data_IF_499081468790
#
_entry.id   IF_499081468790
#
_cell.length_a   1.000
_cell.length_b   1.000
_cell.length_c   1.000
_cell.angle_alpha   90.00
_cell.angle_beta   90.00
_cell.angle_gamma   90.00
#
_symmetry.space_group_name_H-M   'P 1'
#
loop_
_entity.id
_entity.type
_entity.pdbx_description
1 polymer ?
#
# COMPACT_ATOMS: atom_id res chain seq x y z
N UNK A 1 20.82 11.73 -1.01
CA UNK A 1 19.37 11.40 0.17
C UNK A 1 19.28 9.80 0.38
N UNK A 2 18.74 9.99 1.38
CA UNK A 2 18.70 8.55 2.23
C UNK A 2 16.61 7.84 1.61
N UNK A 3 16.99 7.06 1.70
CA UNK A 3 15.26 6.15 1.77
C UNK A 3 14.60 6.77 2.90
N UNK A 4 14.79 7.29 4.07
CA UNK A 4 14.16 8.02 5.09
C UNK A 4 13.70 9.43 4.65
N UNK A 5 14.37 10.34 3.69
CA UNK A 5 14.66 11.15 3.18
C UNK A 5 13.47 11.21 1.91
N UNK A 6 13.57 10.39 1.31
CA UNK A 6 12.87 10.06 0.48
C UNK A 6 10.99 9.78 0.45
N UNK A 7 10.90 9.16 1.22
CA UNK A 7 9.64 8.72 2.16
C UNK A 7 9.09 10.15 2.38
N UNK A 8 9.84 11.10 2.99
CA UNK A 8 9.50 12.49 3.91
C UNK A 8 9.51 13.54 2.39
N UNK A 9 10.13 13.29 1.49
CA UNK A 9 9.89 14.13 0.61
C UNK A 9 8.25 13.54 -0.49
N UNK A 10 8.09 12.15 -0.31
CA UNK A 10 7.04 11.76 -1.42
C UNK A 10 6.10 12.05 -0.75
N UNK A 11 5.82 11.94 0.89
CA UNK A 11 4.62 12.44 2.06
C UNK A 11 4.03 13.67 1.87
N UNK A 12 4.97 14.55 1.60
CA UNK A 12 5.36 16.27 1.57
C UNK A 12 4.43 16.62 0.33
N UNK A 13 4.87 16.00 -1.08
CA UNK A 13 3.78 16.37 -2.21
C UNK A 13 3.01 15.52 -2.33
N UNK A 14 1.98 15.09 -1.20
CA UNK A 14 0.94 14.00 -1.17
C UNK A 14 0.82 12.85 -1.50
N UNK A 15 1.73 12.20 -2.01
CA UNK A 15 2.06 10.57 -3.01
C UNK A 15 2.67 9.94 -1.95
N UNK A 16 1.55 8.93 -1.27
CA UNK A 16 2.06 7.72 -0.30
C UNK A 16 1.99 6.33 -0.74
N UNK A 17 2.75 6.59 -1.99
CA UNK A 17 2.98 4.93 -2.76
C UNK A 17 3.92 4.96 -3.69
N UNK A 18 4.94 4.57 -3.70
CA UNK A 18 6.10 3.83 -4.88
C UNK A 18 6.55 3.07 -4.90
N UNK A 19 7.45 2.19 -5.35
CA UNK A 19 7.52 1.54 -5.96
C UNK A 19 9.41 1.11 -5.61
N UNK A 20 9.52 -0.17 -5.53
CA UNK A 20 11.24 -0.55 -5.46
C UNK A 20 11.78 0.51 -6.65
N UNK A 21 11.46 0.50 -8.00
CA UNK A 21 12.26 0.55 -8.90
C UNK A 21 12.47 2.55 -9.35
N UNK A 22 11.24 2.83 -8.67
CA UNK A 22 10.75 4.33 -8.24
C UNK A 22 11.91 4.72 -7.41
N UNK A 23 12.17 3.81 -6.31
CA UNK A 23 13.19 4.23 -5.07
C UNK A 23 14.53 4.26 -5.55
N UNK A 24 14.79 3.25 -6.19
CA UNK A 24 16.17 3.21 -6.72
C UNK A 24 16.36 4.16 -7.66
N UNK A 25 15.53 4.83 -8.43
CA UNK A 25 16.14 5.27 -9.64
C UNK A 25 16.31 6.99 -8.62
N UNK A 26 15.18 7.23 -7.77
CA UNK A 26 15.46 8.20 -6.83
C UNK A 26 16.83 8.59 -6.09
N UNK A 27 17.35 7.44 -5.60
CA UNK A 27 18.28 7.04 -4.71
C UNK A 27 19.78 7.02 -5.52
N UNK A 28 19.47 6.83 -7.11
CA UNK A 28 20.69 6.10 -7.28
C UNK A 28 21.51 5.06 -7.03
N UNK A 29 20.80 4.39 -6.80
CA UNK A 29 21.54 2.96 -5.73
C UNK A 29 20.73 1.82 -6.69
N UNK A 30 21.54 0.63 -6.54
CA UNK A 30 21.03 -0.42 -6.61
C UNK A 30 19.88 -0.93 -6.13
N UNK A 31 18.82 -2.06 -6.91
CA UNK A 31 17.68 -2.78 -6.53
C UNK A 31 17.97 -2.99 -5.06
N UNK A 32 19.04 -4.07 -4.57
CA UNK A 32 19.33 -4.75 -3.80
C UNK A 32 19.90 -3.84 -2.25
N UNK A 33 20.27 -2.77 -3.00
CA UNK A 33 20.72 -1.28 -1.49
C UNK A 33 19.21 -1.14 -1.08
N UNK A 34 18.63 -0.99 -2.09
CA UNK A 34 17.09 0.13 -1.78
C UNK A 34 16.53 -0.94 -1.27
N UNK A 35 16.43 -2.55 -1.58
CA UNK A 35 15.63 -3.01 -0.69
C UNK A 35 15.66 -3.29 0.71
N UNK A 36 17.45 -3.29 1.02
CA UNK A 36 17.73 -3.61 2.57
C UNK A 36 17.34 -2.02 2.89
N UNK A 37 17.88 -0.99 2.57
CA UNK A 37 16.71 0.68 3.15
C UNK A 37 15.57 0.30 3.69
N UNK A 38 14.79 -0.25 2.54
CA UNK A 38 13.17 -0.25 2.51
C UNK A 38 13.10 -1.36 3.74
N UNK A 39 13.49 -2.15 3.61
CA UNK A 39 13.02 -3.51 5.09
C UNK A 39 13.72 -2.92 6.62
N UNK A 40 14.42 -2.00 6.49
CA UNK A 40 14.76 -1.31 7.48
C UNK A 40 13.44 -0.41 7.81
N UNK A 41 12.81 0.45 7.18
CA UNK A 41 11.74 1.55 7.08
C UNK A 41 10.75 0.91 7.64
N UNK A 42 10.09 -0.25 6.66
CA UNK A 42 9.61 -1.21 6.88
C UNK A 42 9.15 -1.97 8.67
N UNK A 43 10.39 -2.34 9.27
CA UNK A 43 10.78 -3.01 10.41
C UNK A 43 10.08 -1.73 11.33
N UNK A 44 10.71 -0.45 11.11
CA UNK A 44 10.29 0.72 11.94
C UNK A 44 8.50 1.16 11.84
N UNK A 45 8.12 0.06 10.81
CA UNK A 45 6.48 0.06 10.71
C UNK A 45 6.10 2.28 9.92
N UNK A 46 7.13 2.69 9.06
CA UNK A 46 7.08 3.79 8.54
C UNK A 46 6.63 4.02 6.98
N UNK A 47 6.73 2.41 6.76
CA UNK A 47 6.48 2.04 5.56
C UNK A 47 5.92 0.97 5.27
N UNK A 48 4.91 0.32 4.36
CA UNK A 48 4.27 -1.09 4.63
C UNK A 48 4.74 -1.26 3.06
N UNK A 49 4.49 -2.56 2.65
CA UNK A 49 4.62 -3.42 1.41
C UNK A 49 2.79 -4.70 1.30
N UNK A 50 1.88 -3.99 0.61
CA UNK A 50 0.70 -4.85 0.57
C UNK A 50 0.71 -5.34 -0.52
N UNK A 51 1.80 -4.87 -1.30
CA UNK A 51 2.31 -5.70 -2.60
C UNK A 51 3.34 -6.05 -2.69
N UNK A 52 4.09 -7.14 -3.87
CA UNK A 52 5.63 -7.01 -4.03
C UNK A 52 6.08 -5.60 -4.87
N UNK A 53 7.27 -5.24 -4.39
CA UNK A 53 7.62 -4.05 -5.20
C UNK A 53 7.19 -2.91 -4.78
N UNK A 54 5.28 -2.91 -4.58
CA UNK A 54 4.44 -1.76 -4.41
C UNK A 54 4.98 -1.27 -2.48
N UNK A 55 5.33 0.10 -2.05
CA UNK A 55 4.87 0.17 -0.90
C UNK A 55 4.00 1.62 -0.66
N UNK A 56 3.90 1.50 0.38
CA UNK A 56 3.42 2.58 0.65
C UNK A 56 3.59 3.31 2.11
N UNK A 57 3.44 4.25 2.32
CA UNK A 57 4.04 5.37 3.33
C UNK A 57 2.95 5.34 4.06
N UNK A 58 3.26 4.94 5.57
CA UNK A 58 2.38 4.85 7.07
C UNK A 58 2.66 5.87 7.42
N UNK A 59 1.62 7.29 7.63
CA UNK A 59 1.61 8.68 8.24
C UNK A 59 1.51 8.39 9.62
N UNK A 60 1.64 8.71 10.98
CA UNK A 60 1.86 8.23 12.10
C UNK A 60 0.01 7.77 12.57
N UNK A 61 -0.82 8.71 11.85
CA UNK A 61 -2.54 8.09 12.36
C UNK A 61 -2.93 6.85 11.95
N UNK A 62 -1.76 6.60 11.38
CA UNK A 62 -2.36 4.98 10.30
C UNK A 62 -1.50 4.10 11.17
N UNK A 63 -0.50 4.50 12.63
CA UNK A 63 0.69 3.20 12.78
C UNK A 63 0.00 2.27 13.53
N UNK A 64 -1.30 2.05 14.10
CA UNK A 64 -1.92 1.13 14.65
C UNK A 64 -1.99 0.34 13.40
N UNK A 65 -2.65 0.26 12.27
CA UNK A 65 -3.51 0.27 11.39
C UNK A 65 -2.13 -0.60 10.96
N UNK A 66 -1.38 -0.17 10.69
CA UNK A 66 0.02 -1.18 9.69
C UNK A 66 0.07 -0.83 8.43
N UNK A 67 -0.52 0.02 8.00
CA UNK A 67 -0.52 0.40 6.43
C UNK A 67 -1.67 1.78 6.29
N UNK A 68 -1.59 2.00 4.83
CA UNK A 68 -2.95 3.35 4.83
C UNK A 68 -3.67 1.91 4.32
N UNK A 69 -5.09 3.07 4.80
CA UNK A 69 -6.70 2.49 4.61
C UNK A 69 -6.15 1.80 3.07
N UNK A 70 -7.43 1.02 2.86
CA UNK A 70 -6.76 0.30 1.68
C UNK A 70 -7.91 0.99 0.29
N UNK A 71 -8.49 1.80 0.52
CA UNK A 71 -9.12 2.68 -0.37
C UNK A 71 -8.68 3.75 -0.49
N UNK A 72 -7.11 4.08 -0.04
CA UNK A 72 -6.24 5.06 -0.64
C UNK A 72 -4.96 4.71 -0.85
N UNK A 73 -5.00 3.04 -1.04
CA UNK A 73 -3.91 2.77 -1.79
C UNK A 73 -4.15 1.62 -2.61
N UNK A 74 -5.53 0.85 -2.73
CA UNK A 74 -5.57 0.53 -4.23
C UNK A 74 -6.07 0.52 -5.06
N UNK A 75 -6.48 1.80 -5.18
CA UNK A 75 -6.72 2.47 -7.02
C UNK A 75 -5.26 2.59 -7.61
N UNK A 76 -4.18 2.94 -6.45
CA UNK A 76 -2.56 3.23 -7.13
C UNK A 76 -2.05 1.96 -7.55
N UNK A 77 -2.50 0.77 -6.74
CA UNK A 77 -1.98 -0.58 -6.62
C UNK A 77 -2.86 -0.75 -8.31
N UNK A 78 -3.99 -0.94 -8.56
CA UNK A 78 -4.35 -1.40 -9.57
C UNK A 78 -4.02 -0.79 -11.00
N UNK A 79 -3.55 0.28 -11.09
CA UNK A 79 -3.16 0.94 -11.66
C UNK A 79 -1.70 0.63 -12.62
N UNK A 80 -0.57 -0.06 -11.41
CA UNK A 80 0.10 -0.66 -11.24
C UNK A 80 0.05 -1.67 -11.70
N UNK A 81 -0.81 -2.25 -11.26
CA UNK A 81 -0.71 -4.03 -12.50
C UNK A 81 -1.65 -3.91 -13.15
N UNK A 82 -2.09 -2.64 -13.82
CA UNK A 82 -2.68 -2.26 -15.23
C UNK A 82 -4.16 -3.63 -15.48
N UNK A 83 -4.68 -3.17 -14.31
CA UNK A 83 -5.86 -4.19 -14.84
C UNK A 83 -7.08 -3.03 -14.36
N UNK A 84 -7.90 -3.38 -15.24
CA UNK A 84 -9.66 -2.89 -14.26
C UNK A 84 -9.88 -3.29 -13.06
N UNK A 85 -10.79 -2.19 -12.74
CA UNK A 85 -11.66 -3.10 -11.32
C UNK A 85 -12.30 -2.49 -11.07
N UNK A 86 -12.77 -2.67 -10.22
CA UNK A 86 -13.72 -1.81 -8.99
C UNK A 86 -14.12 -2.73 -7.65
N UNK A 87 -14.34 -1.47 -6.87
CA UNK A 87 -13.94 -1.69 -5.41
C UNK A 87 -15.85 -2.32 -5.12
N UNK A 88 -15.80 -3.03 -4.57
CA UNK A 88 -17.27 -4.27 -4.22
C UNK A 88 -18.15 -3.97 -3.26
N UNK A 89 -17.06 -3.66 -2.47
CA UNK A 89 -17.95 -3.71 -0.44
C UNK A 89 -16.66 -3.24 0.22
N UNK A 90 -17.41 -2.26 1.69
CA UNK A 90 -16.54 -1.71 2.39
C UNK A 90 -17.22 -2.68 3.44
N UNK A 91 -15.69 -2.42 4.26
CA UNK A 91 -16.36 -3.44 5.79
C UNK A 91 -17.02 -2.26 6.14
N UNK A 92 -18.11 -3.04 7.80
CA UNK A 92 -18.93 -2.35 8.29
C UNK A 92 -18.07 -1.31 9.39
N UNK A 93 -16.92 -1.36 9.92
CA UNK A 93 -15.84 -1.16 10.89
C UNK A 93 -15.94 0.81 9.68
N UNK A 94 -15.60 0.11 8.11
CA UNK A 94 -15.33 1.95 7.85
C UNK A 94 -16.78 2.82 7.45
N UNK A 95 -17.57 2.20 7.77
CA UNK A 95 -18.82 2.95 7.53
C UNK A 95 -19.57 3.25 8.77
N UNK A 96 -18.24 3.48 10.06
CA UNK A 96 -18.94 4.01 11.71
C UNK A 96 -17.89 5.24 11.69
N UNK A 97 -16.75 5.00 10.83
CA UNK A 97 -15.91 6.38 10.63
C UNK A 97 -14.41 5.97 11.62
N UNK A 98 -14.98 4.86 12.33
CA UNK A 98 -13.54 4.40 12.97
C UNK A 98 -12.62 3.76 12.40
N UNK A 99 -12.10 3.55 11.18
CA UNK A 99 -11.63 2.47 10.28
C UNK A 99 -10.46 2.62 9.94
N UNK A 100 -9.85 4.50 10.56
CA UNK A 100 -8.12 4.01 10.44
C UNK A 100 -7.79 3.53 11.68
N UNK A 101 -8.17 3.68 12.97
CA UNK A 101 -8.06 2.75 14.34
C UNK A 101 -8.29 1.12 13.88
N UNK A 102 -9.35 0.87 13.11
CA UNK A 102 -9.43 -0.63 13.37
C UNK A 102 -9.71 -1.36 12.22
N UNK A 103 -9.31 -2.89 12.08
CA UNK A 103 -8.87 -3.98 10.96
C UNK A 103 -9.94 -3.12 9.91
N UNK A 104 -9.37 -3.44 8.63
CA UNK A 104 -10.11 -3.13 7.73
C UNK A 104 -10.14 -4.37 6.59
N UNK A 105 -11.67 -4.00 5.67
CA UNK A 105 -11.58 -5.34 4.81
C UNK A 105 -12.32 -4.50 3.50
N UNK A 106 -11.79 -5.08 1.87
CA UNK A 106 -11.81 -4.40 1.13
C UNK A 106 -12.10 -5.12 -0.09
N UNK A 107 -13.25 -5.28 -0.63
CA UNK A 107 -13.56 -6.61 -1.54
C UNK A 107 -13.22 -5.92 -3.00
N UNK A 108 -12.28 -6.19 -4.13
CA UNK A 108 -11.88 -5.84 -5.35
C UNK A 108 -12.47 -6.40 -6.08
N UNK A 109 -13.22 -6.47 -7.25
CA UNK A 109 -13.62 -7.31 -8.47
C UNK A 109 -12.54 -6.73 -9.34
N UNK A 110 -12.07 -8.25 -9.99
CA UNK A 110 -11.42 -8.02 -11.45
C UNK A 110 -11.55 -9.04 -12.13
N UNK A 111 -10.44 -8.95 -13.06
CA UNK A 111 -10.68 -10.28 -14.09
C UNK A 111 -9.87 -11.57 -13.80
N UNK A 112 -8.75 -10.89 -12.91
CA UNK A 112 -7.95 -11.84 -12.93
C UNK A 112 -7.95 -12.21 -11.19
N UNK A 113 -7.78 -13.89 -10.79
CA UNK A 113 -7.90 -13.86 -9.43
C UNK A 113 -6.42 -13.92 -8.80
N UNK A 114 -6.90 -13.10 -7.85
CA UNK A 114 -5.35 -12.93 -7.09
C UNK A 114 -5.55 -13.59 -5.41
N UNK A 115 -4.28 -13.70 -4.82
CA UNK A 115 -4.09 -13.94 -3.29
C UNK A 115 -4.73 -12.67 -2.70
N UNK A 116 -5.62 -12.89 -1.57
CA UNK A 116 -5.57 -11.73 -0.81
C UNK A 116 -4.48 -11.22 -0.39
N UNK A 117 -4.80 -9.95 -0.09
CA UNK A 117 -3.53 -9.10 0.70
C UNK A 117 -3.62 -8.81 2.12
N UNK A 118 -2.86 -8.84 2.44
CA UNK A 118 -2.56 -8.44 3.86
C UNK A 118 -1.62 -8.09 4.40
N UNK A 119 -1.75 -6.55 5.31
CA UNK A 119 -0.83 -5.54 5.23
C UNK A 119 -1.38 -4.84 6.38
N UNK A 120 -0.85 -5.09 7.65
CA UNK A 120 -0.87 -4.41 8.86
C UNK A 120 -2.72 -5.54 8.83
N UNK A 121 -3.38 -4.70 9.48
CA UNK A 121 -4.70 -4.73 9.40
C UNK A 121 -5.56 -4.55 8.88
N UNK A 122 -5.23 -4.27 7.46
CA UNK A 122 -5.51 -4.34 6.18
C UNK A 122 -5.91 -5.23 5.78
N UNK A 123 -6.95 -5.69 4.79
CA UNK A 123 -7.51 -6.73 4.28
C UNK A 123 -7.78 -6.90 3.30
N UNK A 124 -7.09 -6.98 1.76
CA UNK A 124 -7.96 -7.12 0.51
C UNK A 124 -8.18 -7.99 -0.09
N UNK A 125 -9.17 -8.52 -0.29
CA UNK A 125 -9.59 -9.98 -0.92
C UNK A 125 -10.10 -9.21 -2.38
N UNK A 126 -10.05 -10.73 -3.57
CA UNK A 126 -10.08 -10.12 -5.00
C UNK A 126 -10.95 -11.09 -5.22
N UNK A 127 -11.57 -10.38 -6.09
CA UNK A 127 -12.89 -11.69 -6.89
C UNK A 127 -12.77 -11.78 -8.02
N UNK A 128 -12.56 -12.35 -8.48
CA UNK A 128 -12.28 -12.71 -10.10
C UNK A 128 -13.79 -12.91 -10.77
N UNK A 129 -14.23 -12.13 -11.38
CA UNK A 129 -15.34 -12.08 -12.15
C UNK A 129 -15.54 -12.10 -14.09
N UNK A 130 -16.53 -13.08 -13.88
CA UNK A 130 -16.53 -13.26 -15.64
C UNK A 130 -17.75 -12.31 -15.91
N UNK A 131 -17.26 -11.70 -17.15
CA UNK A 131 -18.08 -10.85 -17.71
C UNK A 131 -18.97 -11.80 -18.76
#
# INVERSE_FOLDING_TARGET
>A
MSAASYIVDLAARGRHHFTTEEAAAALGSSVPTVRAALRRLKAKGEIADPYRGFYVIVPPEYRRLGSLPADQFVPQLMEHLGEPYYVALLSAAELHGAAHQRPQALQVMEKTNRRAIECGEVRVHFIARKD
#
